data_IF_124283224574
#
_entry.id   IF_124283224574
#
_cell.length_a   1.000
_cell.length_b   1.000
_cell.length_c   1.000
_cell.angle_alpha   90.00
_cell.angle_beta   90.00
_cell.angle_gamma   90.00
#
_symmetry.space_group_name_H-M   'P 1'
#
loop_
_entity.id
_entity.type
_entity.pdbx_description
1 polymer ?
#
# COMPACT_ATOMS: atom_id res chain seq x y z
N UNK A 1 -8.73 7.29 -23.06
CA UNK A 1 -8.98 7.04 -21.59
C UNK A 1 -8.24 5.65 -21.39
N UNK A 2 -7.72 5.84 -20.41
CA UNK A 2 -6.94 5.02 -19.24
C UNK A 2 -7.62 3.61 -19.80
N UNK A 3 -6.54 2.59 -19.87
CA UNK A 3 -7.43 1.15 -20.07
C UNK A 3 -6.72 0.31 -18.59
N UNK A 4 -7.19 -0.30 -17.84
CA UNK A 4 -7.07 -1.30 -16.96
C UNK A 4 -5.85 -1.87 -17.08
N UNK A 5 -5.33 -2.36 -18.47
CA UNK A 5 -4.54 -2.91 -18.71
C UNK A 5 -2.98 -1.79 -19.00
N UNK A 6 -3.38 -0.96 -19.24
CA UNK A 6 -2.31 0.70 -19.04
C UNK A 6 -2.10 0.50 -17.47
N UNK A 7 -2.96 0.96 -16.45
CA UNK A 7 -2.76 0.91 -15.10
C UNK A 7 -2.37 0.04 -14.49
N UNK A 8 -2.73 -1.29 -14.31
CA UNK A 8 -2.09 -2.38 -14.20
C UNK A 8 -0.78 -3.06 -14.32
N UNK A 9 -0.37 -2.65 -15.83
CA UNK A 9 1.14 -2.87 -15.76
C UNK A 9 1.77 -2.04 -15.32
N UNK A 10 1.63 -0.24 -15.35
CA UNK A 10 2.31 1.08 -14.47
C UNK A 10 2.32 0.60 -13.34
N UNK A 11 1.58 0.21 -12.33
CA UNK A 11 1.18 -0.40 -11.62
C UNK A 11 2.13 -1.38 -10.51
N UNK A 12 2.25 -2.28 -11.63
CA UNK A 12 3.29 -3.87 -11.54
C UNK A 12 4.40 -3.15 -11.45
N UNK A 13 5.07 -2.48 -12.46
CA UNK A 13 6.59 -2.46 -12.77
C UNK A 13 6.98 -1.17 -11.77
N UNK A 14 6.35 0.00 -11.44
CA UNK A 14 6.39 1.11 -10.61
C UNK A 14 6.93 0.73 -9.39
N UNK A 15 5.85 -0.47 -8.71
CA UNK A 15 5.48 -1.07 -7.67
C UNK A 15 7.01 -1.83 -7.61
N UNK A 16 7.28 -2.80 -8.44
CA UNK A 16 8.36 -4.00 -8.07
C UNK A 16 9.66 -2.67 -8.34
N UNK A 17 9.70 -2.40 -8.94
CA UNK A 17 11.17 -1.45 -9.11
C UNK A 17 11.30 -0.33 -7.99
N UNK A 18 10.35 0.08 -7.57
CA UNK A 18 10.73 1.08 -6.11
C UNK A 18 10.83 -0.09 -5.22
N UNK A 19 10.11 -1.06 -4.67
CA UNK A 19 10.31 -2.09 -3.60
C UNK A 19 11.46 -2.44 -4.03
N UNK A 20 12.04 -3.17 -4.52
CA UNK A 20 13.63 -3.87 -4.73
C UNK A 20 14.65 -2.66 -4.48
N UNK A 21 14.78 -0.90 -4.97
CA UNK A 21 15.39 -0.49 -4.68
C UNK A 21 15.59 0.52 -3.16
N UNK A 22 13.84 0.14 -2.58
CA UNK A 22 14.23 0.64 -1.43
C UNK A 22 14.57 -0.77 -0.23
N UNK A 23 14.33 -1.89 -0.62
CA UNK A 23 15.03 -3.40 -0.37
C UNK A 23 16.14 -3.42 0.06
N UNK A 24 16.89 -2.85 -0.81
CA UNK A 24 18.73 -2.41 -1.32
C UNK A 24 19.16 -1.50 -0.47
N UNK A 25 18.73 -0.44 -0.30
CA UNK A 25 18.79 0.54 0.60
C UNK A 25 18.52 0.54 1.70
N UNK A 26 17.23 -0.85 2.34
CA UNK A 26 17.03 -0.84 3.72
C UNK A 26 18.13 -1.63 4.45
N UNK A 27 18.80 -2.88 3.33
CA UNK A 27 19.34 -3.69 3.82
C UNK A 27 21.16 -3.40 4.11
N UNK A 28 21.23 -2.16 3.30
CA UNK A 28 22.52 -1.60 3.08
C UNK A 28 22.82 -0.45 4.48
N UNK A 29 21.52 0.26 5.02
CA UNK A 29 21.55 1.33 6.21
C UNK A 29 20.84 0.77 7.28
N UNK A 30 20.47 -0.25 7.60
CA UNK A 30 19.74 -0.55 8.48
C UNK A 30 20.19 -1.87 9.12
N UNK A 31 19.79 -2.26 10.18
CA UNK A 31 20.24 -3.73 10.81
C UNK A 31 18.79 -4.20 10.57
N UNK A 32 18.85 -5.52 10.28
CA UNK A 32 17.98 -6.93 9.89
C UNK A 32 16.82 -6.77 11.23
N UNK A 33 15.66 -7.03 10.64
CA UNK A 33 14.48 -7.29 11.28
C UNK A 33 13.77 -8.41 10.87
N UNK A 34 12.97 -9.04 11.97
CA UNK A 34 11.94 -9.92 11.38
C UNK A 34 10.55 -9.80 10.87
N UNK A 35 10.00 -10.37 10.35
CA UNK A 35 8.62 -9.80 9.59
C UNK A 35 7.76 -9.25 10.50
N UNK A 36 7.56 -10.25 12.04
CA UNK A 36 7.01 -9.94 13.01
C UNK A 36 7.53 -8.57 13.95
N UNK A 37 8.29 -8.00 14.00
CA UNK A 37 8.43 -6.58 13.64
C UNK A 37 8.26 -5.74 13.14
N UNK A 38 8.04 -5.88 11.76
CA UNK A 38 7.98 -4.59 10.19
C UNK A 38 6.32 -4.74 10.74
N UNK A 39 5.92 -6.14 10.91
CA UNK A 39 3.89 -6.75 10.44
C UNK A 39 3.78 -5.42 12.27
N UNK A 40 4.64 -5.44 13.18
CA UNK A 40 3.70 -3.97 14.45
C UNK A 40 4.23 -3.18 14.31
N UNK A 41 4.70 -2.50 13.46
CA UNK A 41 5.70 -1.42 13.10
C UNK A 41 4.50 -0.69 11.73
N UNK A 42 4.04 -1.37 10.84
CA UNK A 42 2.74 -1.16 9.93
C UNK A 42 1.67 -1.34 10.74
N UNK A 43 1.25 -1.89 11.96
CA UNK A 43 0.07 -2.06 13.06
C UNK A 43 0.33 -0.44 13.14
N UNK A 44 1.27 0.25 13.68
CA UNK A 44 1.74 1.39 14.02
C UNK A 44 1.11 2.39 13.40
N UNK A 45 1.82 2.65 12.13
CA UNK A 45 1.67 3.69 11.19
C UNK A 45 0.15 3.78 10.74
N UNK A 46 -0.36 2.43 10.58
CA UNK A 46 -1.84 2.76 9.55
C UNK A 46 -2.40 3.07 11.20
N UNK A 47 -2.27 3.07 12.78
CA UNK A 47 -3.04 3.25 13.47
C UNK A 47 -2.83 4.86 13.71
N UNK A 48 -1.66 5.04 13.38
CA UNK A 48 -1.54 6.97 13.80
C UNK A 48 -2.19 7.48 12.70
N UNK A 49 -2.16 7.30 11.21
CA UNK A 49 -3.17 7.57 10.05
C UNK A 49 -4.62 7.73 10.64
N UNK A 50 -5.07 6.53 11.38
CA UNK A 50 -6.61 6.20 12.10
C UNK A 50 -6.58 7.02 12.72
N UNK A 51 -6.05 7.39 13.35
CA UNK A 51 -5.98 8.41 15.16
C UNK A 51 -5.78 9.86 14.04
N UNK A 52 -5.52 10.34 13.28
CA UNK A 52 -5.54 11.56 12.73
C UNK A 52 -6.68 11.59 11.95
N UNK A 53 -7.50 10.83 11.17
CA UNK A 53 -8.39 11.07 10.66
C UNK A 53 -9.34 11.26 11.43
N UNK A 54 -9.81 9.97 12.72
CA UNK A 54 -10.39 9.91 14.25
C UNK A 54 -10.49 11.41 14.71
N UNK A 55 -9.50 12.08 14.92
CA UNK A 55 -8.68 13.71 15.28
C UNK A 55 -9.79 14.81 14.34
N UNK A 56 -9.81 14.18 13.63
CA UNK A 56 -10.74 15.01 12.13
C UNK A 56 -12.06 14.84 12.25
N UNK A 57 -12.24 13.63 12.61
CA UNK A 57 -13.50 13.50 12.34
C UNK A 57 -14.68 14.20 13.19
N UNK A 58 -14.03 13.96 14.73
CA UNK A 58 -14.13 14.94 15.77
C UNK A 58 -14.21 16.34 15.89
N UNK A 59 -14.04 16.88 14.75
CA UNK A 59 -14.26 18.17 14.64
C UNK A 59 -12.70 19.21 14.93
N UNK A 60 -11.48 18.58 15.62
CA UNK A 60 -10.69 18.53 15.90
C UNK A 60 -10.18 18.94 14.11
N UNK A 61 -9.05 20.50 14.59
CA UNK A 61 -8.04 20.79 13.22
C UNK A 61 -6.95 20.10 13.74
N UNK A 62 -6.48 19.29 12.13
CA UNK A 62 -5.91 18.36 11.78
C UNK A 62 -5.08 18.81 10.62
N UNK A 63 -3.55 19.39 10.87
CA UNK A 63 -2.92 19.71 9.75
C UNK A 63 -3.01 18.66 8.72
N UNK A 64 -2.89 19.42 6.96
CA UNK A 64 -3.34 18.02 6.06
C UNK A 64 -1.55 17.22 5.92
N UNK A 65 -0.43 18.09 6.29
CA UNK A 65 0.94 17.41 6.46
C UNK A 65 0.82 15.95 6.92
N UNK A 66 0.23 16.60 8.17
CA UNK A 66 -0.23 14.63 9.51
C UNK A 66 -0.53 13.45 8.54
N UNK A 67 -1.69 14.05 7.56
CA UNK A 67 -2.21 13.03 6.65
C UNK A 67 -1.08 12.08 6.12
N UNK A 68 -0.38 13.37 5.26
CA UNK A 68 0.76 13.18 4.35
C UNK A 68 1.82 12.05 4.48
N UNK A 69 2.34 12.72 5.94
CA UNK A 69 3.28 11.85 6.25
C UNK A 69 3.16 10.32 6.89
N UNK A 70 1.75 9.91 7.52
CA UNK A 70 1.57 8.77 8.28
C UNK A 70 0.97 8.11 6.90
N UNK A 71 0.27 8.46 6.04
CA UNK A 71 -0.19 7.33 4.97
C UNK A 71 1.46 7.76 3.84
N UNK A 72 2.72 8.16 4.17
CA UNK A 72 3.77 7.78 3.23
C UNK A 72 4.83 6.30 4.20
N UNK A 73 4.60 6.92 5.99
CA UNK A 73 4.77 6.04 6.67
C UNK A 73 4.19 4.60 7.19
N UNK A 74 3.13 4.27 6.43
CA UNK A 74 2.35 3.37 5.88
C UNK A 74 2.88 2.41 4.58
N UNK A 75 3.22 3.21 3.89
CA UNK A 75 3.89 2.63 2.63
C UNK A 75 5.06 2.13 3.09
N UNK A 76 5.75 3.01 3.11
CA UNK A 76 7.49 2.75 4.12
C UNK A 76 6.91 1.10 4.91
N UNK A 77 6.15 1.18 5.73
CA UNK A 77 6.28 0.01 6.40
C UNK A 77 5.81 -1.09 5.84
N UNK A 78 4.75 -1.05 5.46
CA UNK A 78 4.27 -1.98 3.80
C UNK A 78 5.76 -2.48 3.23
N UNK A 79 6.45 -1.68 2.90
CA UNK A 79 7.49 -2.29 1.77
C UNK A 79 8.77 -3.11 2.35
N UNK A 80 8.59 -2.96 3.38
CA UNK A 80 9.77 -3.50 4.46
C UNK A 80 8.72 -4.73 5.01
N UNK A 81 7.85 -4.71 5.44
CA UNK A 81 7.28 -6.00 5.69
C UNK A 81 7.42 -6.79 4.47
N UNK A 82 6.58 -6.60 3.21
CA UNK A 82 6.27 -7.39 2.15
C UNK A 82 8.05 -8.15 1.63
N UNK A 83 8.92 -7.18 1.99
CA UNK A 83 10.39 -7.37 1.53
C UNK A 83 10.43 -8.39 2.41
N UNK A 84 10.92 -8.37 4.19
CA UNK A 84 11.12 -9.49 4.52
C UNK A 84 10.34 -10.81 5.05
N UNK A 85 9.10 -10.93 4.48
CA UNK A 85 8.42 -11.99 3.34
C UNK A 85 8.69 -12.72 2.19
N UNK A 86 9.34 -11.49 1.55
CA UNK A 86 9.60 -12.08 0.02
C UNK A 86 8.45 -12.03 -0.80
N UNK A 87 7.89 -11.32 -0.64
CA UNK A 87 6.23 -10.79 -1.51
C UNK A 87 6.61 -10.06 -2.16
N UNK A 88 6.68 -10.19 -3.69
CA UNK A 88 6.41 -9.21 -4.94
C UNK A 88 5.25 -7.88 -5.00
N UNK A 89 5.20 -6.99 -4.32
CA UNK A 89 3.65 -6.25 -4.07
C UNK A 89 3.32 -5.87 -5.24
N UNK A 90 4.32 -5.41 -6.36
CA UNK A 90 3.83 -4.76 -7.80
C UNK A 90 2.95 -6.60 -8.52
N UNK A 91 3.60 -7.73 -8.43
CA UNK A 91 2.64 -8.65 -8.67
C UNK A 91 1.48 -9.05 -8.12
N UNK A 92 1.53 -8.99 -6.79
CA UNK A 92 0.13 -8.81 -5.50
C UNK A 92 -0.86 -8.10 -6.37
N UNK A 93 -0.29 -7.00 -6.23
CA UNK A 93 -1.17 -5.63 -7.06
C UNK A 93 -1.75 -5.96 -7.87
N UNK A 94 -0.73 -6.09 -8.82
CA UNK A 94 -1.23 -6.59 -10.02
C UNK A 94 -2.35 -7.84 -10.43
N UNK A 95 -2.10 -8.64 -9.45
CA UNK A 95 -3.06 -9.78 -9.32
C UNK A 95 -4.62 -9.99 -9.07
N UNK A 96 -4.57 -8.75 -7.65
CA UNK A 96 -5.55 -8.50 -7.40
C UNK A 96 -6.47 -7.20 -8.11
N UNK A 97 -5.89 -6.41 -8.50
CA UNK A 97 -6.74 -5.58 -9.50
C UNK A 97 -7.12 -6.11 -10.39
N UNK A 98 -6.84 -7.17 -11.45
CA UNK A 98 -7.44 -8.14 -12.47
C UNK A 98 -8.63 -8.67 -11.64
N UNK A 99 -8.58 -9.03 -10.32
CA UNK A 99 -9.34 -9.84 -9.78
C UNK A 99 -10.46 -9.14 -9.33
N UNK A 100 -10.57 -7.82 -9.03
CA UNK A 100 -11.52 -6.81 -8.74
C UNK A 100 -12.05 -6.66 -9.90
N UNK A 101 -11.40 -6.04 -11.33
CA UNK A 101 -11.67 -5.34 -12.50
C UNK A 101 -12.70 -6.84 -12.97
N UNK A 102 -12.55 -8.12 -13.18
CA UNK A 102 -13.44 -8.78 -13.25
C UNK A 102 -14.39 -9.43 -12.57
N UNK A 103 -14.53 -9.15 -11.38
CA UNK A 103 -15.86 -8.98 -10.24
C UNK A 103 -16.48 -7.63 -10.69
N UNK A 104 -16.61 -6.46 -11.09
CA UNK A 104 -16.81 -5.31 -11.47
C UNK A 104 -17.52 -5.76 -12.51
N UNK A 105 -16.99 -6.08 -13.89
CA UNK A 105 -17.58 -6.54 -14.79
C UNK A 105 -19.16 -7.83 -14.58
N UNK A 106 -18.71 -8.50 -13.65
CA UNK A 106 -19.33 -9.33 -13.81
C UNK A 106 -20.80 -9.14 -13.14
N UNK A 107 -20.62 -8.30 -11.88
CA UNK A 107 -21.51 -7.30 -11.32
C UNK A 107 -22.62 -6.37 -12.38
N UNK A 108 -21.73 -5.58 -13.34
CA UNK A 108 -22.33 -4.82 -13.89
C UNK A 108 -22.95 -5.55 -14.90
N UNK A 109 -22.86 -6.76 -15.97
CA UNK A 109 -23.25 -7.51 -16.58
C UNK A 109 -25.18 -7.87 -15.94
N UNK A 110 -25.39 -7.88 -14.38
CA UNK A 110 -25.94 -8.12 -13.64
C UNK A 110 -26.45 -7.37 -12.81
N UNK A 111 -26.38 -5.78 -13.52
CA UNK A 111 -26.83 -5.14 -13.40
C UNK A 111 -26.73 -4.69 -11.66
N UNK A 112 -26.26 -5.45 -11.04
CA UNK A 112 -25.68 -4.62 -9.69
C UNK A 112 -24.36 -3.73 -9.73
N UNK A 113 -24.36 -3.13 -8.65
CA UNK A 113 -23.32 -2.11 -8.23
C UNK A 113 -22.01 -3.16 -7.35
N UNK A 114 -20.93 -2.49 -7.64
CA UNK A 114 -19.22 -3.11 -6.56
C UNK A 114 -19.64 -2.68 -5.48
#
# INVERSE_FOLDING_TARGET
MLSIDDFVSSANRNLSEVQKLFDEYQKKNFPERSPEFFCLELNGEAGELANAEKKRWKGKVVPHEIFQDEAADVLIALMNYVNSRNIDLGEAVRTKLLTIEKKRQELAEKGLNY
#
